data_IF_841234883614
#
_entry.id   IF_841234883614
#
_cell.length_a   1.000
_cell.length_b   1.000
_cell.length_c   1.000
_cell.angle_alpha   90.00
_cell.angle_beta   90.00
_cell.angle_gamma   90.00
#
_symmetry.space_group_name_H-M   'P 1'
#
loop_
_entity.id
_entity.type
_entity.pdbx_description
1 polymer ?
#
# COMPACT_ATOMS: atom_id res chain seq x y z
N UNK A 1 6.17 30.91 49.84
CA UNK A 1 4.81 29.23 49.86
C UNK A 1 4.96 28.81 48.32
N UNK A 2 5.71 28.45 47.52
CA UNK A 2 5.68 27.52 46.56
C UNK A 2 4.75 26.17 46.53
N UNK A 3 3.94 26.46 45.36
CA UNK A 3 2.55 25.23 44.49
C UNK A 3 3.28 24.78 43.60
N UNK A 4 3.97 23.36 43.52
CA UNK A 4 4.64 22.55 42.13
C UNK A 4 2.81 22.32 41.52
N UNK A 5 3.38 22.54 40.58
CA UNK A 5 1.93 21.89 39.91
C UNK A 5 2.72 20.20 39.11
N UNK A 6 2.18 19.25 39.26
CA UNK A 6 2.44 18.09 39.21
C UNK A 6 2.01 18.12 37.28
N UNK A 7 2.88 17.69 36.86
CA UNK A 7 2.70 17.32 35.62
C UNK A 7 2.47 15.87 35.25
N UNK A 8 1.14 15.43 35.15
CA UNK A 8 1.06 13.93 34.95
C UNK A 8 1.16 13.82 33.36
N UNK A 9 2.24 13.13 33.40
CA UNK A 9 2.31 12.39 31.84
C UNK A 9 1.64 11.12 31.73
N UNK A 10 0.10 11.14 31.55
CA UNK A 10 -0.63 9.64 31.39
C UNK A 10 -0.01 9.24 29.89
N UNK A 11 0.70 8.38 30.30
CA UNK A 11 1.23 7.21 29.00
C UNK A 11 0.21 6.79 29.17
N UNK A 12 -0.96 6.63 27.51
CA UNK A 12 -2.19 5.97 27.45
C UNK A 12 -1.56 4.54 27.14
N UNK A 13 -1.70 3.54 28.48
CA UNK A 13 -1.80 2.15 28.15
C UNK A 13 -3.07 1.99 27.12
N UNK A 14 -3.71 2.18 26.13
CA UNK A 14 -4.17 1.79 25.10
C UNK A 14 -4.46 0.77 24.76
N UNK A 15 -4.98 -0.57 25.04
CA UNK A 15 -5.29 -1.71 24.61
C UNK A 15 -4.77 -1.22 23.40
N UNK A 16 -3.81 -2.00 22.74
CA UNK A 16 -3.49 -2.13 20.98
C UNK A 16 -5.03 -2.91 20.26
N UNK A 17 -5.32 -2.29 19.74
CA UNK A 17 -6.30 -2.68 18.74
C UNK A 17 -6.23 -3.62 17.94
N UNK A 18 -5.22 -4.05 17.65
CA UNK A 18 -3.87 -5.05 16.83
C UNK A 18 -2.46 -5.38 17.21
N UNK A 19 -2.48 -6.73 17.12
CA UNK A 19 -1.35 -7.42 17.87
C UNK A 19 -0.15 -7.56 16.64
N UNK A 20 -0.19 -8.17 15.75
CA UNK A 20 0.77 -7.71 14.49
C UNK A 20 1.14 -6.51 13.43
N UNK A 21 0.31 -5.30 14.19
CA UNK A 21 0.56 -4.25 13.20
C UNK A 21 0.49 -3.00 13.83
N UNK A 22 0.93 -2.12 13.92
CA UNK A 22 0.72 -0.77 14.49
C UNK A 22 -0.43 -0.03 13.50
N UNK A 23 -0.93 0.90 14.36
CA UNK A 23 -2.30 1.89 13.31
C UNK A 23 -2.14 3.19 13.86
N UNK A 24 -1.88 3.96 12.59
CA UNK A 24 -2.24 5.04 13.82
C UNK A 24 -2.74 6.44 12.37
N UNK A 25 -3.71 6.87 12.52
CA UNK A 25 -4.03 8.38 11.92
C UNK A 25 -3.09 9.52 12.34
N UNK A 26 -2.49 10.54 10.87
CA UNK A 26 -1.93 11.58 11.25
C UNK A 26 -2.29 12.62 9.71
N UNK A 27 -2.48 13.62 9.90
CA UNK A 27 -2.52 14.49 9.08
C UNK A 27 -3.22 14.13 7.25
N UNK A 28 -4.34 13.37 7.58
CA UNK A 28 -4.57 12.64 6.56
C UNK A 28 -4.27 11.05 6.24
N UNK A 29 -3.65 10.87 6.86
CA UNK A 29 -2.65 9.58 6.41
C UNK A 29 -2.94 8.51 7.32
N UNK A 30 -3.22 7.45 6.83
CA UNK A 30 -3.07 6.14 7.70
C UNK A 30 -2.47 5.19 7.68
N UNK A 31 -1.51 5.35 8.72
CA UNK A 31 0.08 4.51 8.85
C UNK A 31 -0.33 3.17 9.76
N UNK A 32 0.05 1.76 8.38
CA UNK A 32 -0.38 0.73 8.75
C UNK A 32 0.96 0.26 9.09
N UNK A 33 1.83 -0.09 10.34
CA UNK A 33 3.05 -0.68 10.25
C UNK A 33 3.11 -2.01 10.78
N UNK A 34 3.56 -2.72 9.64
CA UNK A 34 3.61 -4.52 10.20
C UNK A 34 4.24 -4.59 11.69
N UNK A 35 4.29 -5.09 12.34
CA UNK A 35 5.08 -5.57 13.43
C UNK A 35 5.47 -6.73 13.95
N UNK A 36 5.92 -7.46 13.28
CA UNK A 36 6.58 -8.76 14.02
C UNK A 36 8.28 -8.02 13.39
N UNK A 37 8.94 -7.21 14.09
CA UNK A 37 10.24 -6.72 13.51
C UNK A 37 11.45 -8.87 13.44
N UNK A 38 11.34 -9.12 14.30
CA UNK A 38 12.23 -10.25 14.96
C UNK A 38 11.94 -11.05 13.78
N UNK A 39 10.76 -11.56 13.50
CA UNK A 39 10.08 -12.63 12.17
C UNK A 39 10.37 -11.36 10.79
N UNK A 40 10.87 -10.56 10.82
CA UNK A 40 10.91 -10.03 9.05
C UNK A 40 9.90 -9.55 9.28
N UNK A 41 8.59 -9.13 9.43
CA UNK A 41 7.14 -8.89 9.35
C UNK A 41 6.68 -10.01 8.32
N UNK A 42 7.32 -11.03 8.61
CA UNK A 42 6.58 -12.40 8.14
C UNK A 42 5.42 -12.31 8.27
N UNK A 43 4.88 -12.89 7.50
CA UNK A 43 3.11 -12.77 7.73
C UNK A 43 2.46 -14.30 8.31
N UNK A 44 1.52 -13.93 8.82
CA UNK A 44 0.34 -15.06 9.49
C UNK A 44 -0.87 -14.91 9.21
N UNK A 45 -1.97 -15.60 9.50
CA UNK A 45 -2.98 -15.29 9.47
C UNK A 45 -3.76 -14.21 9.78
N UNK A 46 -3.47 -14.14 11.31
CA UNK A 46 -3.76 -13.20 12.08
C UNK A 46 -3.38 -11.72 11.61
N UNK A 47 -2.50 -11.48 11.14
CA UNK A 47 -1.60 -10.18 10.17
C UNK A 47 -2.52 -10.26 9.35
N UNK A 48 -2.70 -11.08 8.33
CA UNK A 48 -3.54 -10.41 6.73
C UNK A 48 -4.58 -10.20 7.21
N UNK A 49 -5.57 -11.00 8.40
CA UNK A 49 -6.76 -10.02 8.92
C UNK A 49 -6.89 -8.36 9.60
N UNK A 50 -6.07 -8.43 10.21
CA UNK A 50 -5.47 -7.27 10.77
C UNK A 50 -5.15 -6.04 9.77
N UNK A 51 -4.46 -6.52 8.73
CA UNK A 51 -4.39 -5.67 7.10
C UNK A 51 -5.83 -5.26 6.60
N UNK A 52 -6.52 -6.46 6.66
CA UNK A 52 -7.54 -5.76 5.81
C UNK A 52 -8.60 -5.95 6.70
N UNK A 53 -8.58 -5.55 8.25
CA UNK A 53 -9.65 -4.90 8.71
C UNK A 53 -9.07 -3.17 9.17
N UNK A 54 -7.87 -2.71 9.13
CA UNK A 54 -7.62 -1.66 8.72
C UNK A 54 -7.05 -0.86 7.37
N UNK A 55 -7.01 -1.47 6.20
CA UNK A 55 -7.40 -1.10 5.25
C UNK A 55 -8.89 -1.12 5.15
N UNK A 56 -9.95 -2.10 5.61
CA UNK A 56 -11.86 -1.52 5.43
C UNK A 56 -12.07 -0.34 6.35
N UNK A 57 -11.22 0.05 7.49
CA UNK A 57 -11.06 1.04 8.43
C UNK A 57 -11.06 2.62 8.05
N UNK A 58 -9.81 2.24 7.08
CA UNK A 58 -9.33 3.79 6.50
C UNK A 58 -9.97 3.86 5.29
N UNK A 59 -10.39 2.97 4.55
CA UNK A 59 -11.49 3.18 3.50
C UNK A 59 -12.68 3.52 3.68
N UNK A 60 -13.08 3.85 4.78
CA UNK A 60 -14.52 4.67 5.38
C UNK A 60 -14.58 5.28 6.16
N UNK A 61 -12.88 5.94 6.70
CA UNK A 61 -12.82 7.07 7.73
C UNK A 61 -12.66 8.14 6.70
N UNK A 62 -13.70 9.43 7.00
CA UNK A 62 -13.52 10.67 6.48
C UNK A 62 -11.96 11.56 6.44
N UNK A 63 -11.89 10.90 7.71
CA UNK A 63 -10.13 11.78 8.09
C UNK A 63 -9.23 11.08 7.56
N UNK A 64 -9.07 9.89 6.99
CA UNK A 64 -8.01 9.27 6.42
C UNK A 64 -8.71 10.16 4.54
N UNK A 65 -7.38 10.05 3.63
CA UNK A 65 -6.99 10.37 2.60
C UNK A 65 -5.75 9.55 1.79
N UNK A 66 -4.90 9.58 2.48
CA UNK A 66 -4.56 8.20 2.17
C UNK A 66 -3.55 7.01 2.76
N UNK A 67 -3.21 5.87 2.57
CA UNK A 67 -2.56 4.68 3.16
C UNK A 67 -1.17 4.40 3.15
N UNK A 68 -0.44 4.32 4.32
CA UNK A 68 1.16 3.63 4.17
C UNK A 68 0.71 2.88 4.75
N UNK A 69 1.89 1.19 3.72
CA UNK A 69 1.84 0.49 4.50
C UNK A 69 3.28 0.11 4.56
N UNK A 70 3.79 0.07 5.87
CA UNK A 70 5.24 -0.09 5.82
C UNK A 70 5.54 -1.35 6.75
N UNK A 71 6.91 -1.30 6.76
CA UNK A 71 7.70 -2.58 8.18
C UNK A 71 7.95 -1.84 9.20
N UNK A 72 7.78 -2.46 10.49
CA UNK A 72 9.01 -1.99 11.80
C UNK A 72 10.63 -2.82 11.80
N UNK A 73 11.42 -1.95 11.99
CA UNK A 73 12.72 -2.76 12.06
C UNK A 73 13.80 -2.56 10.49
N UNK A 74 14.08 -3.83 10.19
CA UNK A 74 15.20 -3.84 9.40
C UNK A 74 14.25 -4.65 7.65
N UNK A 75 12.88 -4.90 7.47
CA UNK A 75 12.56 -5.55 6.48
C UNK A 75 10.89 -4.82 6.59
N UNK A 76 10.57 -4.74 5.22
CA UNK A 76 9.37 -4.60 5.08
C UNK A 76 8.54 -5.83 5.42
N UNK A 77 8.44 -6.60 4.74
CA UNK A 77 8.27 -8.66 4.92
C UNK A 77 8.71 -9.23 4.40
N UNK A 78 9.24 -10.60 4.72
CA UNK A 78 9.68 -11.59 4.44
C UNK A 78 9.39 -12.87 3.69
N UNK A 79 7.10 -12.72 3.44
CA UNK A 79 6.61 -12.93 3.04
C UNK A 79 6.09 -14.12 3.78
N UNK A 80 5.64 -15.32 3.81
CA UNK A 80 4.97 -16.31 4.32
C UNK A 80 5.98 -16.76 5.92
N UNK A 81 5.13 -16.38 6.84
CA UNK A 81 5.86 -17.45 8.03
C UNK A 81 5.86 -18.77 8.20
N UNK A 82 7.00 -19.93 7.64
CA UNK A 82 7.23 -21.08 7.55
C UNK A 82 6.61 -21.99 8.71
N UNK A 83 6.52 -21.31 9.92
CA UNK A 83 6.32 -21.86 11.37
C UNK A 83 4.46 -22.11 11.23
N UNK A 84 3.71 -21.26 10.46
CA UNK A 84 2.79 -21.02 10.31
C UNK A 84 1.74 -22.16 9.59
N UNK A 85 2.60 -22.98 8.75
CA UNK A 85 2.61 -24.06 7.81
C UNK A 85 2.80 -25.89 8.41
N UNK A 86 1.49 -25.87 8.17
CA UNK A 86 1.73 -27.26 8.97
C UNK A 86 2.07 -28.24 7.49
N UNK A 87 2.60 -29.59 7.89
CA UNK A 87 2.61 -30.76 6.81
C UNK A 87 1.61 -31.28 6.07
N UNK A 88 1.33 -30.98 4.95
CA UNK A 88 -0.14 -31.22 4.48
C UNK A 88 -1.09 -30.24 4.28
N UNK A 89 -0.53 -28.60 4.64
CA UNK A 89 -1.45 -27.63 4.66
C UNK A 89 -1.83 -27.95 3.05
N UNK A 90 -3.31 -27.18 2.79
CA UNK A 90 -3.77 -27.36 1.17
C UNK A 90 -3.12 -25.41 1.14
N UNK A 91 -2.21 -24.86 0.62
CA UNK A 91 -1.86 -23.92 0.55
C UNK A 91 -2.96 -23.28 -0.77
N UNK A 92 -3.34 -23.46 -1.52
CA UNK A 92 -4.47 -22.98 -2.64
C UNK A 92 -5.99 -22.55 -1.43
N UNK A 93 -6.29 -23.33 -0.31
CA UNK A 93 -6.99 -23.00 0.37
C UNK A 93 -6.66 -21.98 1.93
N UNK A 94 -5.76 -22.01 2.25
CA UNK A 94 -4.57 -20.76 2.88
C UNK A 94 -4.88 -19.53 1.96
N UNK A 95 -4.66 -19.58 0.41
CA UNK A 95 -4.69 -18.21 -0.20
C UNK A 95 -6.13 -17.36 -0.11
N UNK A 96 -6.76 -18.52 -0.71
CA UNK A 96 -8.65 -18.06 -0.68
C UNK A 96 -9.31 -17.75 0.69
N UNK A 97 -8.59 -18.39 2.22
CA UNK A 97 -9.34 -17.71 3.05
C UNK A 97 -8.61 -16.51 4.15
N UNK A 98 -7.25 -16.62 3.61
CA UNK A 98 -6.31 -15.24 4.28
C UNK A 98 -5.85 -14.59 3.39
N UNK A 99 -5.08 -14.90 2.24
CA UNK A 99 -4.36 -13.82 1.34
C UNK A 99 -5.48 -13.09 0.52
N UNK A 100 -6.90 -14.18 0.17
CA UNK A 100 -7.69 -13.11 -1.38
C UNK A 100 -8.35 -12.14 -0.31
N UNK A 101 -9.15 -12.41 0.67
CA UNK A 101 -9.72 -11.13 1.39
C UNK A 101 -9.16 -9.83 1.21
N UNK A 102 -7.23 -10.39 2.10
CA UNK A 102 -6.62 -9.03 2.23
C UNK A 102 -6.26 -8.40 0.82
N UNK A 103 -6.02 -8.79 -0.28
CA UNK A 103 -5.82 -8.69 -1.15
C UNK A 103 -6.63 -7.74 -2.20
N UNK A 104 -7.97 -8.58 -2.10
CA UNK A 104 -9.38 -7.75 -2.35
C UNK A 104 -9.90 -6.44 -1.78
N UNK A 105 -9.58 -6.59 -0.60
CA UNK A 105 -9.94 -5.23 -0.07
C UNK A 105 -8.77 -3.92 -0.18
N UNK A 106 -7.72 -4.42 -0.49
CA UNK A 106 -6.83 -3.61 -0.83
C UNK A 106 -6.77 -3.04 -2.61
N UNK A 107 -7.14 -4.02 -3.22
CA UNK A 107 -7.47 -3.78 -4.74
C UNK A 107 -8.95 -2.45 -4.39
N UNK A 108 -9.64 -2.90 -4.30
CA UNK A 108 -10.94 -2.15 -3.83
C UNK A 108 -11.21 -0.76 -3.22
N UNK A 109 -9.78 -0.61 -2.29
CA UNK A 109 -9.80 0.99 -2.35
C UNK A 109 -9.75 1.52 -2.53
N UNK A 110 -10.32 2.52 -2.84
CA UNK A 110 -10.83 4.00 -3.38
C UNK A 110 -9.25 4.70 -3.31
N UNK A 111 -9.13 5.08 -1.96
CA UNK A 111 -8.37 5.63 -1.40
C UNK A 111 -6.98 5.51 -1.82
N UNK A 112 -5.55 6.29 -2.46
CA UNK A 112 -4.45 5.85 -2.24
C UNK A 112 -3.41 4.93 -1.22
N UNK A 113 -2.98 3.92 -1.51
CA UNK A 113 -1.98 3.03 -0.99
C UNK A 113 -0.65 3.07 -1.39
N UNK A 114 -0.37 3.54 -0.31
CA UNK A 114 1.54 3.51 -1.19
C UNK A 114 2.38 2.50 0.45
N UNK A 115 2.73 1.59 -0.40
CA UNK A 115 3.93 0.98 0.41
C UNK A 115 5.40 1.44 0.62
N UNK A 116 5.84 1.76 1.54
CA UNK A 116 6.86 2.01 2.16
C UNK A 116 7.56 0.96 2.82
N UNK A 117 8.72 0.74 1.07
CA UNK A 117 9.20 -0.44 1.38
C UNK A 117 10.81 -0.23 2.14
N UNK A 118 10.90 -0.16 3.59
CA UNK A 118 11.66 0.33 4.19
C UNK A 118 12.89 -0.68 4.25
N UNK A 119 12.82 -1.95 3.65
CA UNK A 119 13.93 -2.84 3.92
C UNK A 119 13.39 -4.20 2.82
N UNK A 120 13.60 -5.48 2.87
CA UNK A 120 13.41 -6.91 1.87
C UNK A 120 11.86 -6.86 1.97
N UNK A 121 11.79 -7.02 0.73
CA UNK A 121 10.06 -7.37 0.46
C UNK A 121 10.05 -9.17 -0.56
N UNK A 122 10.04 -10.25 0.24
CA UNK A 122 10.31 -11.12 -0.35
C UNK A 122 8.88 -12.04 -0.38
N UNK A 123 8.99 -12.82 -1.42
CA UNK A 123 7.78 -13.62 -1.75
C UNK A 123 6.38 -13.41 -1.37
N UNK A 124 5.06 -13.20 -0.59
CA UNK A 124 3.80 -12.56 -0.37
C UNK A 124 4.18 -11.55 0.14
N UNK A 125 5.01 -10.87 1.00
CA UNK A 125 5.77 -9.29 1.09
C UNK A 125 5.95 -8.49 0.26
N UNK A 126 6.62 -9.31 -1.12
CA UNK A 126 6.40 -8.27 -2.27
C UNK A 126 5.26 -8.63 -3.18
N UNK A 127 4.44 -9.43 -3.19
CA UNK A 127 3.12 -8.95 -3.75
C UNK A 127 2.16 -8.20 -2.93
N UNK A 128 2.23 -8.11 -1.86
CA UNK A 128 1.75 -6.96 -1.41
C UNK A 128 2.13 -5.49 -1.23
N UNK A 129 3.63 -5.80 -1.72
CA UNK A 129 4.49 -4.18 -2.07
C UNK A 129 4.08 -3.68 -3.77
N UNK A 130 3.83 -4.85 -4.16
CA UNK A 130 2.95 -4.98 -5.87
C UNK A 130 1.84 -4.27 -5.55
N UNK A 131 0.58 -4.55 -4.92
CA UNK A 131 -0.98 -4.31 -4.62
C UNK A 131 -1.18 -2.99 -4.44
N UNK A 132 0.23 -2.46 -3.91
CA UNK A 132 -0.26 -0.62 -3.53
C UNK A 132 0.23 0.32 -5.00
N UNK A 133 -1.13 1.18 -4.89
CA UNK A 133 -0.41 2.53 -5.78
C UNK A 133 1.01 2.61 -6.58
N UNK A 134 1.32 3.05 -4.86
CA UNK A 134 2.78 3.58 -4.78
C UNK A 134 3.47 3.10 -4.38
N UNK A 135 5.32 3.01 -4.64
CA UNK A 135 6.43 2.04 -3.89
C UNK A 135 7.44 2.76 -4.27
N UNK A 136 7.17 3.57 -2.86
CA UNK A 136 8.84 4.43 -2.03
C UNK A 136 9.52 3.24 -1.43
N UNK A 137 11.05 3.38 -2.22
CA UNK A 137 12.07 2.22 -1.39
C UNK A 137 12.87 3.08 -1.36
N UNK A 138 13.32 2.57 0.07
CA UNK A 138 14.87 2.27 0.77
C UNK A 138 15.89 2.24 -0.21
N UNK A 139 17.12 2.91 -0.26
CA UNK A 139 17.67 2.41 -0.81
C UNK A 139 18.47 1.12 -0.51
N UNK A 140 18.63 1.22 0.67
CA UNK A 140 18.59 -0.31 1.43
C UNK A 140 18.16 -1.59 1.06
N UNK A 141 16.63 -1.10 0.33
CA UNK A 141 15.81 -2.41 0.16
C UNK A 141 15.66 -3.24 -0.81
N UNK A 142 15.07 -4.35 -0.76
CA UNK A 142 15.21 -5.25 -2.34
C UNK A 142 13.90 -5.96 -2.35
N UNK A 143 13.88 -6.12 -3.36
CA UNK A 143 12.73 -7.49 -3.60
C UNK A 143 13.42 -8.88 -4.38
N UNK A 144 12.32 -9.85 -4.22
CA UNK A 144 12.45 -11.11 -4.49
C UNK A 144 11.84 -11.72 -3.96
N UNK A 145 11.15 -12.44 -5.85
CA UNK A 145 10.58 -13.90 -6.13
C UNK A 145 10.82 -14.61 -5.95
N UNK A 146 10.94 -15.27 -4.43
CA UNK A 146 11.73 -16.29 -4.12
C UNK A 146 10.67 -17.42 -4.36
N UNK A 147 9.47 -17.13 -4.48
CA UNK A 147 8.35 -18.91 -4.90
C UNK A 147 9.18 -19.94 -5.51
N UNK A 148 9.84 -20.10 -6.72
CA UNK A 148 10.44 -20.72 -7.52
C UNK A 148 11.59 -22.11 -7.01
N UNK A 149 12.52 -21.34 -5.83
CA UNK A 149 13.28 -21.66 -4.97
C UNK A 149 13.02 -22.48 -4.18
N UNK A 150 11.26 -22.30 -4.03
CA UNK A 150 10.68 -23.57 -3.08
C UNK A 150 10.10 -24.53 -4.12
N UNK A 151 9.53 -24.47 -5.26
CA UNK A 151 8.90 -24.93 -5.94
C UNK A 151 7.32 -24.62 -6.01
N UNK A 152 7.29 -23.53 -6.00
CA UNK A 152 5.52 -22.33 -5.80
C UNK A 152 5.83 -21.70 -6.95
N UNK A 153 4.81 -21.34 -7.76
CA UNK A 153 4.31 -20.24 -8.35
C UNK A 153 4.33 -19.03 -7.55
N UNK A 154 4.51 -17.93 -8.05
CA UNK A 154 4.11 -16.20 -7.10
C UNK A 154 3.04 -16.64 -7.04
N UNK A 155 1.87 -16.00 -5.80
CA UNK A 155 1.18 -16.14 -4.86
C UNK A 155 0.52 -14.37 -4.64
N UNK A 156 -0.91 -14.49 -4.18
CA UNK A 156 -1.48 -13.04 -3.76
C UNK A 156 -1.29 -12.04 -5.05
N UNK A 157 -1.06 -12.48 -5.96
CA UNK A 157 -1.51 -11.32 -7.03
C UNK A 157 -0.59 -10.94 -7.72
N UNK A 158 0.47 -11.64 -7.58
CA UNK A 158 1.95 -11.23 -7.99
C UNK A 158 2.05 -11.12 -9.36
N UNK A 159 2.06 -12.07 -9.91
CA UNK A 159 1.99 -12.06 -11.80
C UNK A 159 1.09 -11.08 -12.03
N UNK A 160 -0.38 -11.20 -11.60
CA UNK A 160 -1.21 -10.18 -11.98
C UNK A 160 -0.66 -8.47 -12.17
N UNK A 161 -0.09 -8.09 -10.77
CA UNK A 161 0.28 -7.09 -10.29
C UNK A 161 1.75 -6.94 -10.91
N UNK A 162 2.82 -7.68 -11.44
CA UNK A 162 4.09 -7.39 -11.53
C UNK A 162 4.00 -7.28 -12.99
N UNK A 163 3.28 -8.20 -13.97
CA UNK A 163 3.44 -8.09 -15.20
C UNK A 163 3.04 -6.58 -15.96
N UNK A 164 2.08 -6.08 -15.00
CA UNK A 164 1.30 -4.87 -15.66
C UNK A 164 2.37 -3.44 -14.85
N UNK A 165 3.18 -3.78 -14.17
CA UNK A 165 4.09 -2.81 -13.73
C UNK A 165 5.28 -2.78 -14.73
N UNK A 166 5.99 -3.96 -14.96
CA UNK A 166 7.25 -4.44 -15.20
C UNK A 166 6.97 -4.94 -16.89
N UNK A 167 6.22 -4.98 -17.26
CA UNK A 167 6.14 -5.84 -18.79
C UNK A 167 6.33 -7.33 -18.56
N UNK A 168 5.53 -7.98 -19.28
CA UNK A 168 5.61 -9.47 -19.45
C UNK A 168 6.75 -10.01 -19.57
N UNK A 169 7.71 -9.49 -20.31
CA UNK A 169 9.01 -10.30 -19.97
C UNK A 169 9.93 -10.29 -18.70
N UNK A 170 10.12 -8.58 -18.48
CA UNK A 170 10.81 -8.89 -16.86
C UNK A 170 9.72 -9.40 -15.78
N UNK A 171 8.36 -9.41 -15.93
CA UNK A 171 7.92 -10.55 -14.36
C UNK A 171 8.38 -11.43 -15.11
N UNK A 172 7.94 -12.29 -16.21
CA UNK A 172 8.66 -13.53 -16.24
C UNK A 172 10.23 -13.74 -15.69
N UNK A 173 11.12 -13.15 -16.41
CA UNK A 173 12.79 -13.08 -15.82
C UNK A 173 12.73 -13.01 -14.12
N UNK A 174 12.30 -12.35 -13.80
CA UNK A 174 12.26 -12.07 -12.14
C UNK A 174 11.17 -13.39 -11.30
N UNK A 175 10.55 -13.58 -11.97
CA UNK A 175 9.84 -15.01 -11.46
C UNK A 175 10.32 -16.55 -12.09
N UNK A 176 11.02 -16.71 -12.82
CA UNK A 176 11.75 -18.41 -12.96
C UNK A 176 12.93 -17.73 -12.98
N UNK A 177 14.23 -16.96 -12.48
CA UNK A 177 14.85 -16.74 -11.74
C UNK A 177 15.28 -16.35 -10.43
N UNK A 178 14.06 -15.76 -9.97
CA UNK A 178 13.97 -15.89 -8.15
C UNK A 178 14.96 -14.77 -7.84
N UNK A 179 15.53 -14.15 -8.81
CA UNK A 179 17.08 -13.04 -8.13
C UNK A 179 16.84 -11.91 -7.09
N UNK A 180 17.89 -11.75 -6.64
CA UNK A 180 17.25 -10.30 -5.50
C UNK A 180 17.24 -9.30 -6.57
N UNK A 181 16.36 -8.46 -6.66
CA UNK A 181 16.23 -6.76 -7.06
C UNK A 181 16.85 -5.59 -6.30
N UNK A 182 17.95 -5.08 -6.36
CA UNK A 182 17.93 -3.74 -5.70
C UNK A 182 17.62 -2.43 -6.03
N UNK A 183 17.13 -1.66 -5.04
CA UNK A 183 16.27 -0.34 -4.90
C UNK A 183 16.67 0.32 -6.54
N UNK A 184 18.01 0.35 -7.03
CA UNK A 184 18.41 1.06 -8.09
C UNK A 184 17.76 0.35 -9.44
N UNK A 185 18.18 -1.15 -9.19
CA UNK A 185 17.03 -2.34 -10.65
C UNK A 185 16.07 -1.80 -10.56
N UNK A 186 15.48 -1.81 -9.23
CA UNK A 186 13.40 -1.64 -8.90
C UNK A 186 13.35 -0.29 -9.79
N UNK A 187 14.52 1.00 -9.86
CA UNK A 187 13.63 2.16 -10.19
C UNK A 187 14.08 2.01 -11.53
N UNK A 188 14.89 1.26 -12.40
CA UNK A 188 15.65 1.03 -13.72
C UNK A 188 14.28 1.15 -14.39
N UNK A 189 13.60 -0.75 -13.66
CA UNK A 189 12.79 -1.42 -14.40
C UNK A 189 11.27 -0.67 -14.07
N UNK A 190 11.12 -0.13 -13.61
CA UNK A 190 9.49 0.93 -13.25
C UNK A 190 8.93 0.52 -12.07
N UNK A 191 9.57 -0.36 -11.21
CA UNK A 191 9.30 -0.91 -9.86
C UNK A 191 8.85 -0.04 -8.54
N UNK A 192 9.95 0.82 -8.65
CA UNK A 192 10.08 1.47 -7.87
C UNK A 192 9.57 2.99 -8.00
N UNK A 193 8.33 3.73 -7.42
CA UNK A 193 7.99 5.18 -7.84
C UNK A 193 9.14 6.36 -7.38
N UNK A 194 9.42 5.96 -6.05
CA UNK A 194 11.08 6.51 -5.90
C UNK A 194 11.69 5.72 -5.35
N UNK A 195 12.98 5.94 -5.25
CA UNK A 195 13.75 5.63 -3.94
C UNK A 195 14.63 6.64 -3.33
N UNK A 196 14.71 6.33 -2.09
CA UNK A 196 15.23 7.43 -1.01
C UNK A 196 16.27 6.80 -0.36
N UNK A 197 17.10 7.78 0.35
CA UNK A 197 18.35 7.20 0.63
C UNK A 197 17.86 7.01 2.47
N UNK A 198 18.41 6.61 3.08
CA UNK A 198 18.29 6.17 4.76
C UNK A 198 18.06 7.14 5.26
N UNK A 199 19.00 8.66 5.75
CA UNK A 199 18.53 9.37 6.29
C UNK A 199 17.67 10.51 6.00
N UNK A 200 16.91 10.60 4.96
CA UNK A 200 15.88 11.08 4.44
C UNK A 200 14.41 10.38 4.34
N UNK A 201 14.49 8.79 4.78
CA UNK A 201 13.79 8.07 4.68
C UNK A 201 12.27 8.35 5.20
N UNK A 202 12.01 8.97 6.69
CA UNK A 202 10.92 8.91 7.40
C UNK A 202 10.46 10.91 6.73
N UNK A 203 11.18 11.48 6.67
CA UNK A 203 10.96 12.70 6.09
C UNK A 203 9.97 12.65 5.04
N UNK A 204 11.03 12.41 3.82
CA UNK A 204 10.25 12.26 2.35
C UNK A 204 9.13 10.89 2.19
N UNK A 205 9.43 9.75 3.10
CA UNK A 205 7.77 8.90 2.83
C UNK A 205 6.88 9.94 3.34
N UNK A 206 6.38 10.55 4.70
CA UNK A 206 5.83 11.48 5.27
C UNK A 206 5.56 12.15 4.22
N UNK A 207 6.07 13.62 4.01
CA UNK A 207 6.08 14.82 3.06
C UNK A 207 5.34 13.99 1.56
N UNK A 208 5.45 13.00 0.82
CA UNK A 208 5.42 12.26 -0.21
C UNK A 208 3.73 11.93 -0.08
N UNK A 209 3.21 10.83 1.17
CA UNK A 209 1.75 10.60 1.66
C UNK A 209 1.27 11.87 1.99
N UNK A 210 1.79 12.58 2.65
CA UNK A 210 0.76 14.39 3.07
C UNK A 210 0.44 14.81 1.81
N UNK A 211 1.42 14.90 0.37
CA UNK A 211 1.02 15.82 -0.54
C UNK A 211 0.09 14.87 -1.20
N UNK A 212 -0.15 13.65 -1.40
CA UNK A 212 -1.52 12.54 -2.08
C UNK A 212 -2.52 12.82 -0.99
N UNK A 213 -2.75 12.88 0.03
CA UNK A 213 -3.37 13.38 0.98
C UNK A 213 -4.08 14.77 0.99
N UNK A 214 -3.63 15.48 0.28
CA UNK A 214 -3.66 16.88 0.28
C UNK A 214 -4.23 16.41 -1.45
N UNK A 215 -4.69 15.90 -2.25
CA UNK A 215 -4.90 16.02 -3.39
C UNK A 215 -7.01 15.36 -3.32
N UNK A 216 -7.06 15.88 -4.93
CA UNK A 216 -9.03 15.41 -4.55
C UNK A 216 -8.79 13.56 -4.74
N UNK A 217 -9.39 13.35 -3.46
CA UNK A 217 -9.43 11.90 -2.55
C UNK A 217 -10.53 11.32 -4.03
N UNK A 218 -11.50 11.88 -4.24
CA UNK A 218 -12.66 11.18 -4.96
C UNK A 218 -11.92 10.92 -5.89
N UNK A 219 -11.56 12.38 -6.70
CA UNK A 219 -11.18 11.96 -8.55
C UNK A 219 -10.08 11.14 -8.09
N UNK A 220 -8.93 10.76 -7.59
CA UNK A 220 -7.75 9.76 -7.35
C UNK A 220 -8.85 8.37 -7.45
N UNK A 221 -9.62 7.97 -6.07
CA UNK A 221 -10.13 6.82 -7.09
C UNK A 221 -10.99 6.35 -7.66
N UNK A 222 -11.49 7.02 -8.39
CA UNK A 222 -12.48 7.01 -9.72
C UNK A 222 -10.94 6.77 -10.48
N UNK A 223 -9.94 7.46 -10.88
CA UNK A 223 -8.74 7.56 -11.71
C UNK A 223 -8.63 5.63 -11.18
N UNK A 224 -8.12 5.46 -10.14
CA UNK A 224 -7.82 3.99 -9.28
C UNK A 224 -8.80 3.16 -10.46
N UNK A 225 -9.97 3.09 -10.00
CA UNK A 225 -11.23 2.13 -10.54
C UNK A 225 -11.16 2.21 -12.53
N UNK A 226 -11.18 3.21 -12.90
CA UNK A 226 -10.97 3.33 -14.50
C UNK A 226 -9.78 3.08 -15.16
N UNK A 227 -8.81 3.05 -14.41
CA UNK A 227 -7.43 2.46 -15.13
C UNK A 227 -7.84 0.85 -15.18
N UNK A 228 -8.10 0.36 -13.95
CA UNK A 228 -8.45 -0.81 -13.37
C UNK A 228 -8.99 -1.76 -14.82
N UNK A 229 -10.33 -0.82 -14.73
CA UNK A 229 -11.68 -1.41 -15.98
C UNK A 229 -10.67 -1.05 -17.43
N UNK A 230 -10.04 -0.42 -17.43
CA UNK A 230 -9.43 -0.06 -18.83
C UNK A 230 -8.77 -1.40 -19.65
N UNK A 231 -8.17 -2.53 -18.31
CA UNK A 231 -7.63 -3.75 -18.79
C UNK A 231 -8.70 -4.43 -19.17
N UNK A 232 -10.35 -4.98 -19.16
CA UNK A 232 -11.33 -5.84 -19.39
C UNK A 232 -12.57 -5.08 -20.40
N UNK A 233 -12.53 -3.88 -20.62
CA UNK A 233 -13.53 -3.27 -21.60
C UNK A 233 -12.54 -2.96 -22.73
N UNK A 234 -13.56 -3.03 -23.74
CA UNK A 234 -13.69 -2.72 -25.18
C UNK A 234 -13.03 -1.07 -25.37
N UNK A 235 -12.46 -0.37 -25.71
CA UNK A 235 -12.72 1.40 -25.94
C UNK A 235 -14.09 2.12 -25.95
N UNK A 236 -15.09 1.42 -26.34
CA UNK A 236 -16.72 1.75 -26.68
C UNK A 236 -16.99 1.75 -25.05
N UNK A 237 -17.04 0.38 -24.75
CA UNK A 237 -17.47 0.42 -22.97
C UNK A 237 -16.43 1.42 -22.22
N UNK A 238 -15.25 1.13 -22.27
CA UNK A 238 -14.69 2.29 -21.75
C UNK A 238 -15.08 3.48 -21.71
N UNK A 239 -14.86 4.10 -22.86
CA UNK A 239 -15.97 5.74 -22.62
C UNK A 239 -17.29 5.58 -22.25
N UNK A 240 -17.84 4.85 -22.25
CA UNK A 240 -18.95 5.19 -21.59
C UNK A 240 -19.27 5.26 -20.03
N UNK A 241 -18.32 4.39 -19.57
CA UNK A 241 -17.87 4.23 -17.85
C UNK A 241 -17.24 5.43 -18.06
N UNK A 242 -16.16 6.28 -18.68
CA UNK A 242 -15.26 7.31 -18.16
C UNK A 242 -16.04 8.97 -18.51
N UNK A 243 -17.16 8.88 -19.11
CA UNK A 243 -18.20 9.69 -19.12
C UNK A 243 -18.78 9.57 -17.42
N UNK A 244 -19.46 8.65 -17.37
CA UNK A 244 -19.86 8.28 -15.77
C UNK A 244 -19.05 8.79 -14.67
N UNK A 245 -17.85 8.75 -14.63
CA UNK A 245 -16.90 8.95 -14.09
C UNK A 245 -16.51 10.31 -13.68
N UNK A 246 -16.17 11.48 -15.33
CA UNK A 246 -16.24 12.30 -15.15
C UNK A 246 -17.75 13.12 -14.63
N UNK A 247 -18.50 12.52 -14.54
CA UNK A 247 -20.19 13.38 -13.97
C UNK A 247 -19.88 13.32 -12.56
N UNK A 248 -19.33 11.93 -11.85
CA UNK A 248 -19.42 11.84 -10.54
C UNK A 248 -18.00 13.06 -9.93
N UNK A 249 -17.21 13.20 -10.95
CA UNK A 249 -15.81 13.89 -10.32
C UNK A 249 -16.17 15.63 -10.59
N UNK A 250 -17.28 15.98 -11.48
CA UNK A 250 -17.74 17.17 -12.04
C UNK A 250 -18.63 17.30 -10.54
N UNK A 251 -19.64 16.80 -10.05
CA UNK A 251 -20.37 17.25 -8.76
C UNK A 251 -19.43 17.00 -7.56
N UNK A 252 -18.60 16.76 -7.59
CA UNK A 252 -17.42 17.19 -6.18
C UNK A 252 -17.24 18.81 -5.44
N UNK A 253 -16.81 18.87 -4.70
CA UNK A 253 -16.67 20.37 -4.26
C UNK A 253 -15.20 20.64 -4.46
N UNK A 254 -14.33 19.36 -4.26
CA UNK A 254 -12.96 19.60 -5.12
C UNK A 254 -13.05 20.33 -6.37
N UNK A 255 -13.75 19.18 -7.25
CA UNK A 255 -13.79 20.04 -8.55
C UNK A 255 -14.34 21.65 -9.12
N UNK A 256 -15.39 22.10 -8.19
CA UNK A 256 -15.51 23.14 -7.59
C UNK A 256 -14.34 24.35 -7.16
N UNK A 257 -13.76 23.62 -5.97
CA UNK A 257 -12.64 24.65 -5.77
C UNK A 257 -11.38 24.30 -6.62
N UNK A 258 -11.34 23.09 -7.18
CA UNK A 258 -10.31 23.17 -8.41
C UNK A 258 -10.20 24.16 -9.58
N UNK A 259 -11.48 24.57 -10.10
CA UNK A 259 -11.86 25.62 -10.76
C UNK A 259 -11.17 27.01 -10.72
N UNK A 260 -12.18 26.83 -9.17
CA UNK A 260 -12.09 28.37 -8.75
C UNK A 260 -11.09 28.76 -8.08
N UNK A 261 -9.67 27.89 -7.89
CA UNK A 261 -8.02 27.85 -7.08
C UNK A 261 -7.20 28.78 -8.78
N UNK A 262 -7.53 27.69 -9.96
CA UNK A 262 -7.06 27.47 -11.02
C UNK A 262 -7.58 28.86 -11.85
N UNK A 263 -8.59 29.75 -11.62
CA UNK A 263 -8.97 31.43 -12.08
C UNK A 263 -8.66 32.12 -11.41
N UNK A 264 -8.66 31.98 -9.89
CA UNK A 264 -7.73 32.57 -9.41
C UNK A 264 -5.98 32.90 -8.80
N UNK A 265 -5.53 31.96 -9.89
CA UNK A 265 -4.25 31.36 -9.81
C UNK A 265 -3.41 31.46 -8.20
N UNK A 266 -4.50 30.47 -7.47
CA UNK A 266 -3.96 30.25 -6.06
C UNK A 266 -3.83 28.47 -6.21
N UNK A 267 -3.33 28.18 -4.75
CA UNK A 267 -3.01 26.77 -4.33
C UNK A 267 -4.56 26.23 -4.41
N UNK A 268 -4.97 25.50 -5.04
CA UNK A 268 -6.21 24.23 -4.60
C UNK A 268 -6.34 24.25 -2.97
N UNK A 269 -7.70 24.06 -2.54
CA UNK A 269 -7.45 23.63 -1.29
C UNK A 269 -8.69 22.24 -0.99
N UNK A 270 -8.10 21.00 -1.48
CA UNK A 270 -8.84 19.93 -1.58
C UNK A 270 -9.47 18.88 -0.28
N UNK A 271 -10.56 19.12 0.01
CA UNK A 271 -11.26 18.09 1.38
C UNK A 271 -11.96 16.97 0.82
N UNK A 272 -11.63 16.50 -0.37
CA UNK A 272 -11.84 14.91 -0.70
C UNK A 272 -13.56 14.52 -1.23
N UNK A 273 -14.00 15.55 -1.03
CA UNK A 273 -15.45 15.55 -1.12
C UNK A 273 -15.99 16.24 -2.40
#
# INVERSE_FOLDING_TARGET
MLKKGSQNSQADKGCSMYETIKYRVENGVAWLTLNRPDKLNAFTSQMNKEIQKAIKISAGADEVRAIIITGEGRAFCSGQDLSDIDEGMNLGQKLREDYGPMMEQIANCEKPIIAGVNGVAAGAGFSLALACDFRLVSEKASFLNAFVNIGLIPDSGNLYYLSRIVGHAKALELSLLGEKVTAGEAKNIGLATKVIGVDEWNEQLKAFAENIANKPTKAIGLIKRYLEASYHLSLEEYLKEEAEGQRIAGLTKDYAEGVTAFTEKRKAQFIGK
#
